data_IF_444449620353
#
_entry.id   IF_444449620353
#
_cell.length_a   1.000
_cell.length_b   1.000
_cell.length_c   1.000
_cell.angle_alpha   90.00
_cell.angle_beta   90.00
_cell.angle_gamma   90.00
#
_symmetry.space_group_name_H-M   'P 1'
#
loop_
_entity.id
_entity.type
_entity.pdbx_description
1 polymer ?
#
# COMPACT_ATOMS: atom_id res chain seq x y z
N UNK A 1 15.95 57.45 -13.03
CA UNK A 1 15.56 58.68 -12.21
C UNK A 1 14.30 58.39 -11.90
N UNK A 2 13.77 58.15 -10.55
CA UNK A 2 12.43 58.01 -9.56
C UNK A 2 12.46 59.54 -10.01
N UNK A 3 11.26 59.94 -10.61
CA UNK A 3 10.63 61.00 -10.66
C UNK A 3 9.87 61.48 -9.36
N UNK A 4 11.39 62.07 -8.50
CA UNK A 4 10.79 62.67 -6.58
C UNK A 4 10.04 64.21 -6.54
N UNK A 5 9.55 64.20 -5.86
CA UNK A 5 9.43 65.87 -5.75
C UNK A 5 10.10 66.08 -4.78
N UNK A 6 10.27 67.35 -4.60
CA UNK A 6 11.14 67.74 -3.41
C UNK A 6 12.85 66.69 -3.54
N UNK A 7 13.73 67.00 -4.82
CA UNK A 7 14.41 65.65 -4.58
C UNK A 7 15.58 66.49 -4.19
N UNK A 8 15.76 67.39 -4.12
CA UNK A 8 16.82 68.19 -2.85
C UNK A 8 16.63 68.19 -1.59
N UNK A 9 15.64 67.87 -0.73
CA UNK A 9 15.31 67.79 0.39
C UNK A 9 15.70 66.76 0.87
N UNK A 10 15.94 66.22 2.14
CA UNK A 10 15.84 65.25 3.30
C UNK A 10 14.18 64.33 3.26
N UNK A 11 14.88 63.04 2.85
CA UNK A 11 13.52 62.31 3.00
C UNK A 11 12.44 62.38 3.85
N UNK A 12 12.94 62.69 5.75
CA UNK A 12 12.37 63.37 6.43
C UNK A 12 11.65 64.27 6.55
N UNK A 13 11.94 65.41 5.51
CA UNK A 13 11.24 66.84 5.77
C UNK A 13 10.21 66.29 4.67
N UNK A 14 10.24 65.83 3.71
CA UNK A 14 9.49 65.42 2.43
C UNK A 14 7.85 65.61 2.68
N UNK A 15 7.50 64.84 3.68
CA UNK A 15 6.02 64.29 4.03
C UNK A 15 5.69 65.74 4.28
N UNK A 16 6.27 66.79 5.38
CA UNK A 16 5.67 67.76 5.52
C UNK A 16 5.66 69.15 4.75
N UNK A 17 6.56 68.92 3.96
CA UNK A 17 6.86 69.96 2.46
C UNK A 17 5.22 69.20 1.93
N UNK A 18 5.46 68.19 1.16
CA UNK A 18 3.86 67.48 0.66
C UNK A 18 2.88 68.09 1.30
N UNK A 19 2.67 67.75 2.52
CA UNK A 19 1.45 68.06 3.38
C UNK A 19 1.05 69.84 3.39
N UNK A 20 2.40 70.62 3.16
CA UNK A 20 2.18 71.97 3.17
C UNK A 20 1.77 72.73 1.60
N UNK A 21 2.01 71.92 0.82
CA UNK A 21 1.79 72.49 -0.70
C UNK A 21 0.66 71.56 -1.70
N UNK A 22 0.30 70.39 -1.19
CA UNK A 22 -1.10 69.80 -1.31
C UNK A 22 -2.08 70.45 -1.26
N UNK A 23 -2.72 70.47 -2.36
CA UNK A 23 -4.78 70.86 -2.63
C UNK A 23 -5.49 69.94 -1.86
N UNK A 24 -4.87 68.60 -1.76
CA UNK A 24 -6.18 67.83 -0.66
C UNK A 24 -5.38 66.43 -0.64
N UNK A 25 -5.42 65.46 0.54
CA UNK A 25 -4.80 64.22 1.19
C UNK A 25 -5.85 63.25 0.71
N UNK A 26 -5.84 62.04 0.22
CA UNK A 26 -6.32 61.36 -0.46
C UNK A 26 -5.49 60.14 -0.04
N UNK A 27 -6.50 58.73 0.81
CA UNK A 27 -6.26 58.09 0.79
C UNK A 27 -6.20 56.62 -0.63
N UNK A 28 -4.87 56.29 -0.64
CA UNK A 28 -5.08 55.49 -2.03
C UNK A 28 -3.97 54.53 -1.66
N UNK A 29 -4.51 53.24 -2.24
CA UNK A 29 -3.58 52.12 -2.09
C UNK A 29 -2.45 51.82 -3.30
N UNK A 30 -0.91 51.61 -3.14
CA UNK A 30 -0.14 51.44 -4.11
C UNK A 30 1.23 50.92 -3.60
N UNK A 31 1.65 50.49 -4.66
CA UNK A 31 3.42 49.28 -4.10
C UNK A 31 3.63 50.01 -4.06
N UNK A 32 4.97 50.20 -2.83
CA UNK A 32 5.92 50.79 -2.24
C UNK A 32 7.08 49.72 -3.12
N UNK A 33 8.00 50.27 -3.86
CA UNK A 33 9.31 49.82 -4.59
C UNK A 33 9.89 49.32 -3.01
N UNK A 34 10.84 48.33 -3.22
CA UNK A 34 11.52 47.33 -2.01
C UNK A 34 12.97 48.50 -2.05
N UNK A 35 13.39 49.04 -0.92
CA UNK A 35 15.26 49.16 -1.37
C UNK A 35 15.85 47.47 -1.59
N UNK A 36 17.00 48.38 -2.15
CA UNK A 36 18.27 47.25 -2.41
C UNK A 36 18.15 46.30 -1.43
N UNK A 37 18.66 46.47 0.00
CA UNK A 37 18.65 45.73 1.10
C UNK A 37 17.14 45.47 1.40
N UNK A 38 16.14 45.59 1.39
CA UNK A 38 14.64 44.74 1.33
C UNK A 38 14.42 43.64 0.44
N UNK A 39 14.93 43.97 -0.66
CA UNK A 39 14.78 42.70 -1.76
C UNK A 39 15.85 41.75 -1.37
N UNK A 40 17.27 42.35 -0.72
CA UNK A 40 18.19 41.17 -0.23
C UNK A 40 17.78 40.65 1.03
N UNK A 41 17.34 40.82 1.38
CA UNK A 41 16.57 40.20 3.02
C UNK A 41 15.31 39.15 2.64
N UNK A 42 14.28 39.79 1.57
CA UNK A 42 13.28 38.59 0.86
C UNK A 42 13.63 37.89 -0.05
N UNK A 43 14.77 38.04 -0.75
CA UNK A 43 15.51 36.99 -1.29
C UNK A 43 16.33 35.71 -0.13
N UNK A 44 16.89 36.18 0.82
CA UNK A 44 17.76 35.20 2.01
C UNK A 44 16.21 34.83 2.38
N UNK A 45 14.96 35.52 2.77
CA UNK A 45 13.80 34.91 3.57
C UNK A 45 13.37 33.82 2.52
N UNK A 46 13.49 33.98 1.05
CA UNK A 46 12.35 32.86 0.27
C UNK A 46 13.34 31.49 0.49
N UNK A 47 14.87 31.93 -0.09
CA UNK A 47 15.54 30.51 0.01
C UNK A 47 15.65 29.86 1.40
N UNK A 48 15.37 30.38 2.65
CA UNK A 48 15.40 29.52 3.35
C UNK A 48 13.75 28.91 3.52
N UNK A 49 13.13 29.32 3.11
CA UNK A 49 11.63 29.17 3.11
C UNK A 49 11.53 27.70 2.30
N UNK A 50 12.21 28.06 1.30
CA UNK A 50 12.56 27.12 -0.06
C UNK A 50 13.54 25.41 0.27
N UNK A 51 14.34 25.99 0.97
CA UNK A 51 15.31 24.77 1.57
C UNK A 51 13.95 24.09 2.82
N UNK A 52 13.44 24.46 3.27
CA UNK A 52 12.52 24.04 4.33
C UNK A 52 11.32 23.04 3.61
N UNK A 53 10.76 23.85 2.23
CA UNK A 53 9.92 22.91 1.53
C UNK A 53 10.41 21.93 1.27
N UNK A 54 11.75 22.19 0.96
CA UNK A 54 12.21 20.61 -0.34
C UNK A 54 13.17 19.51 0.97
N UNK A 55 13.05 20.12 1.97
CA UNK A 55 13.30 19.14 3.32
C UNK A 55 12.28 18.22 3.56
N UNK A 56 11.02 18.99 3.95
CA UNK A 56 9.84 18.45 3.78
C UNK A 56 9.08 17.37 2.98
N UNK A 57 9.34 17.78 1.88
CA UNK A 57 9.00 17.11 0.84
C UNK A 57 9.39 15.81 0.38
N UNK A 58 11.32 15.80 0.80
CA UNK A 58 11.53 14.32 1.04
C UNK A 58 11.11 13.71 2.14
N UNK A 59 11.23 14.32 3.09
CA UNK A 59 10.04 13.65 4.55
C UNK A 59 8.88 12.70 4.33
N UNK A 60 8.55 13.86 3.51
CA UNK A 60 7.27 12.85 2.72
C UNK A 60 7.10 11.94 1.98
N UNK A 61 8.25 11.90 1.25
CA UNK A 61 8.61 10.84 0.17
C UNK A 61 9.35 9.69 0.77
N UNK A 62 9.86 9.71 1.64
CA UNK A 62 9.90 8.60 2.97
C UNK A 62 9.11 8.16 3.70
N UNK A 63 8.68 9.06 4.57
CA UNK A 63 7.01 8.42 5.07
C UNK A 63 6.26 7.82 4.08
N UNK A 64 5.76 7.86 2.87
CA UNK A 64 5.13 7.61 1.93
C UNK A 64 5.57 6.14 0.83
N UNK A 65 6.85 6.04 1.26
CA UNK A 65 7.48 5.06 0.70
C UNK A 65 7.77 4.01 1.38
N UNK A 66 7.78 4.16 2.93
CA UNK A 66 7.24 3.64 4.34
C UNK A 66 6.32 2.59 4.08
N UNK A 67 5.25 3.50 4.66
CA UNK A 67 3.87 3.26 4.28
C UNK A 67 3.27 2.28 3.24
N UNK A 68 3.92 2.50 1.80
CA UNK A 68 3.21 1.59 0.40
C UNK A 68 3.82 0.30 0.90
N UNK A 69 5.24 0.63 1.35
CA UNK A 69 6.22 -0.41 1.91
C UNK A 69 5.52 -1.73 2.66
N UNK A 70 4.57 -0.86 3.66
CA UNK A 70 3.87 -2.03 4.98
C UNK A 70 2.88 -2.46 3.97
N UNK A 71 2.04 -1.54 3.24
CA UNK A 71 1.17 -2.10 2.48
C UNK A 71 0.71 -2.79 1.29
N UNK A 72 2.11 -2.84 0.93
CA UNK A 72 2.19 -4.09 -0.28
C UNK A 72 2.15 -5.61 0.61
N UNK A 73 2.35 -5.91 1.35
CA UNK A 73 2.41 -7.00 1.69
C UNK A 73 0.99 -8.18 2.22
N UNK A 74 0.37 -6.43 2.65
CA UNK A 74 -1.07 -6.57 2.86
C UNK A 74 -1.96 -6.93 1.72
N UNK A 75 -1.72 -6.09 0.34
CA UNK A 75 -2.29 -5.99 -0.51
C UNK A 75 -2.05 -7.94 -1.01
N UNK A 76 -1.05 -7.89 -1.42
CA UNK A 76 -0.44 -9.36 -1.34
C UNK A 76 -1.37 -10.51 -0.69
N UNK A 77 -1.16 -10.61 0.40
CA UNK A 77 -1.79 -11.20 1.54
C UNK A 77 -3.76 -11.62 1.13
N UNK A 78 -4.00 -10.16 1.08
CA UNK A 78 -5.50 -9.99 0.65
C UNK A 78 -5.83 -10.77 -0.52
N UNK A 79 -4.69 -10.71 -1.42
CA UNK A 79 -5.01 -11.34 -3.02
C UNK A 79 -5.07 -12.64 -2.73
N UNK A 80 -4.30 -13.31 -1.88
CA UNK A 80 -4.24 -14.78 -1.55
C UNK A 80 -5.68 -15.21 -0.86
N UNK A 81 -6.15 -14.70 0.22
CA UNK A 81 -7.12 -14.91 0.58
C UNK A 81 -8.36 -14.98 0.04
N UNK A 82 -8.48 -13.18 -0.82
CA UNK A 82 -9.69 -13.85 -1.91
C UNK A 82 -9.45 -14.88 -3.45
N UNK A 83 -8.45 -15.24 -3.30
CA UNK A 83 -8.38 -16.34 -3.83
C UNK A 83 -9.04 -17.26 -3.25
N UNK A 84 -8.30 -17.77 -2.39
CA UNK A 84 -8.54 -19.69 -1.09
C UNK A 84 -10.18 -19.78 -1.02
N UNK A 85 -10.95 -18.20 -0.93
CA UNK A 85 -12.36 -17.90 -1.12
C UNK A 85 -12.89 -18.18 -1.95
N UNK A 86 -12.47 -17.46 -3.62
CA UNK A 86 -13.06 -17.95 -4.73
C UNK A 86 -12.71 -19.81 -4.83
N UNK A 87 -11.99 -20.52 -4.91
CA UNK A 87 -11.82 -21.65 -4.72
C UNK A 87 -12.07 -22.71 -3.86
N UNK A 88 -13.02 -21.61 -2.47
CA UNK A 88 -13.56 -22.56 -1.56
C UNK A 88 -12.76 -23.43 -0.62
N UNK A 89 -11.34 -23.19 -0.89
CA UNK A 89 -10.57 -23.88 -0.48
C UNK A 89 -8.99 -23.73 -0.42
N UNK A 90 -7.90 -24.36 0.28
CA UNK A 90 -6.27 -23.81 0.12
C UNK A 90 -5.99 -25.19 -0.92
N UNK A 91 -5.29 -24.66 -1.65
CA UNK A 91 -4.41 -26.02 -2.52
C UNK A 91 -3.38 -26.24 -1.49
N UNK A 92 -3.89 -27.54 -0.83
CA UNK A 92 -2.94 -28.78 0.28
C UNK A 92 -2.10 -29.85 -0.23
N UNK A 93 -0.78 -29.59 -0.53
CA UNK A 93 -0.29 -31.24 -0.75
C UNK A 93 -0.11 -31.48 0.46
N UNK A 94 -0.33 -32.59 0.93
CA UNK A 94 -0.59 -33.47 1.93
C UNK A 94 -0.59 -35.07 1.58
N UNK A 95 -0.05 -36.05 2.37
CA UNK A 95 -0.71 -37.17 2.45
C UNK A 95 -2.15 -37.49 2.60
N UNK A 96 -2.08 -38.74 0.95
CA UNK A 96 -3.81 -38.99 0.79
C UNK A 96 -3.65 -40.12 1.38
N UNK A 97 -4.90 -40.84 1.31
CA UNK A 97 -5.24 -42.41 2.39
C UNK A 97 -5.86 -42.99 0.89
N UNK A 98 -5.21 -43.92 0.38
CA UNK A 98 -5.99 -44.47 -0.81
C UNK A 98 -6.57 -46.20 -0.10
N UNK A 99 -7.72 -46.20 -0.49
CA UNK A 99 -8.61 -47.15 -0.03
C UNK A 99 -8.71 -47.98 -1.66
N UNK A 100 -9.13 -49.08 -1.31
CA UNK A 100 -9.46 -49.96 -2.54
C UNK A 100 -10.17 -50.85 -2.21
N UNK A 101 -11.61 -50.71 -3.06
CA UNK A 101 -12.41 -51.75 -2.65
C UNK A 101 -12.84 -52.33 -3.74
N UNK A 102 -12.28 -53.64 -3.62
CA UNK A 102 -12.52 -54.93 -4.24
C UNK A 102 -13.95 -55.30 -5.05
N UNK A 103 -15.13 -55.50 -4.17
CA UNK A 103 -16.30 -55.62 -4.31
C UNK A 103 -16.63 -55.12 -5.04
N UNK A 104 -16.99 -53.44 -4.84
CA UNK A 104 -17.70 -52.25 -5.42
C UNK A 104 -17.06 -52.17 -6.88
N UNK A 105 -15.70 -52.52 -6.90
CA UNK A 105 -14.67 -52.64 -7.68
C UNK A 105 -13.77 -50.68 -8.43
N UNK A 106 -13.80 -50.25 -6.72
CA UNK A 106 -13.76 -48.47 -6.84
C UNK A 106 -12.64 -48.13 -5.90
N UNK A 107 -11.72 -47.61 -6.40
CA UNK A 107 -10.65 -46.68 -5.52
C UNK A 107 -10.80 -45.55 -5.37
N UNK A 108 -10.85 -44.78 -3.97
CA UNK A 108 -11.12 -43.83 -3.08
C UNK A 108 -10.19 -42.96 -2.73
N UNK A 109 -9.30 -41.88 -2.80
CA UNK A 109 -8.47 -41.47 -1.54
C UNK A 109 -9.58 -40.45 -0.67
N UNK A 110 -8.46 -40.09 -0.01
CA UNK A 110 -9.41 -39.56 1.71
C UNK A 110 -8.19 -38.46 2.10
N UNK A 111 -8.68 -37.53 3.06
CA UNK A 111 -7.34 -36.88 3.56
C UNK A 111 -7.47 -37.10 4.70
N UNK A 112 -6.11 -36.72 5.54
CA UNK A 112 -5.93 -37.43 6.71
C UNK A 112 -7.21 -37.14 7.99
N UNK A 113 -8.23 -36.22 7.46
CA UNK A 113 -9.43 -36.06 7.98
C UNK A 113 -10.46 -36.96 8.15
N UNK A 114 -10.19 -38.19 6.86
CA UNK A 114 -11.15 -38.45 6.21
C UNK A 114 -12.66 -38.08 6.00
N UNK A 115 -12.15 -36.80 4.94
CA UNK A 115 -13.08 -36.91 3.73
C UNK A 115 -12.58 -36.89 2.34
N UNK A 116 -13.62 -37.76 1.25
CA UNK A 116 -12.94 -38.20 -0.01
C UNK A 116 -13.17 -36.86 -0.70
N UNK A 117 -11.53 -37.28 -1.21
CA UNK A 117 -10.82 -36.22 -2.26
C UNK A 117 -11.57 -36.75 -4.02
N UNK A 118 -11.33 -38.00 -3.58
CA UNK A 118 -11.25 -38.43 -5.05
C UNK A 118 -11.94 -40.03 -5.18
N UNK A 119 -12.68 -40.43 -5.69
CA UNK A 119 -12.97 -41.48 -6.30
C UNK A 119 -12.86 -42.06 -7.67
N UNK A 120 -12.52 -43.47 -8.30
CA UNK A 120 -12.30 -43.60 -9.44
C UNK A 120 -12.15 -45.28 -9.23
N UNK A 121 -12.85 -45.68 -10.64
CA UNK A 121 -12.60 -47.52 -10.82
C UNK A 121 -11.10 -47.79 -10.69
N UNK A 122 -11.62 -48.92 -10.20
CA UNK A 122 -9.91 -49.68 -9.99
C UNK A 122 -8.97 -49.99 -11.49
N UNK A 123 -8.15 -50.04 -10.98
CA UNK A 123 -7.01 -50.28 -11.64
C UNK A 123 -6.63 -51.78 -12.20
N UNK A 124 -6.16 -52.34 -13.23
CA UNK A 124 -5.83 -53.52 -13.28
C UNK A 124 -5.47 -53.89 -11.99
N UNK A 125 -4.11 -53.21 -12.11
CA UNK A 125 -2.91 -53.61 -10.91
C UNK A 125 -3.07 -53.77 -9.24
N UNK A 126 -4.23 -52.59 -9.46
CA UNK A 126 -5.26 -52.45 -7.98
C UNK A 126 -5.99 -53.81 -7.49
N UNK A 127 -6.42 -54.80 -8.63
CA UNK A 127 -7.32 -55.54 -8.54
C UNK A 127 -6.45 -56.78 -8.19
N UNK A 128 -5.30 -56.96 -8.36
CA UNK A 128 -4.09 -57.77 -8.14
C UNK A 128 -4.30 -57.82 -6.75
N UNK A 129 -5.04 -58.82 -5.76
CA UNK A 129 -4.90 -59.03 -4.40
C UNK A 129 -3.73 -58.93 -3.76
N UNK A 130 -3.31 -57.60 -3.15
CA UNK A 130 -1.86 -57.58 -2.38
C UNK A 130 -2.37 -58.53 -0.63
N UNK A 131 -1.45 -58.89 -0.24
CA UNK A 131 -0.90 -59.62 1.28
C UNK A 131 -2.19 -58.95 2.19
N UNK A 132 -1.98 -57.88 2.24
CA UNK A 132 -2.35 -56.41 3.07
C UNK A 132 -3.72 -56.52 3.37
N UNK A 133 -4.42 -56.63 1.64
CA UNK A 133 -6.00 -56.39 1.38
C UNK A 133 -6.33 -57.99 1.91
N UNK A 134 -5.88 -59.10 1.89
CA UNK A 134 -6.47 -59.94 2.79
C UNK A 134 -6.47 -60.02 3.83
N UNK A 135 -5.65 -59.66 4.90
CA UNK A 135 -5.35 -59.37 6.30
C UNK A 135 -6.79 -58.25 6.27
N UNK A 136 -6.66 -57.47 5.95
CA UNK A 136 -7.97 -56.51 6.56
C UNK A 136 -9.76 -57.72 6.11
N UNK A 137 -9.57 -57.82 5.09
CA UNK A 137 -10.71 -59.31 4.52
C UNK A 137 -10.78 -59.92 5.92
N UNK A 138 -9.35 -60.76 6.56
CA UNK A 138 -9.64 -61.51 7.47
C UNK A 138 -10.27 -61.33 8.76
N UNK A 139 -10.02 -59.74 9.09
CA UNK A 139 -9.69 -59.48 10.37
C UNK A 139 -11.36 -58.72 10.41
N UNK A 140 -12.00 -58.44 9.22
CA UNK A 140 -13.51 -57.84 9.38
C UNK A 140 -14.48 -59.48 9.39
N UNK A 141 -13.76 -60.47 8.99
CA UNK A 141 -14.61 -61.39 9.11
C UNK A 141 -14.30 -62.27 10.74
N UNK A 142 -14.65 -61.43 11.90
CA UNK A 142 -14.67 -61.99 13.20
C UNK A 142 -16.45 -62.47 13.09
N UNK A 143 -16.26 -63.89 12.57
CA UNK A 143 -17.49 -64.60 12.79
C UNK A 143 -18.60 -64.21 13.59
N UNK A 144 -19.54 -63.61 13.34
CA UNK A 144 -20.93 -63.89 14.38
C UNK A 144 -21.24 -64.85 14.04
N UNK A 145 -21.80 -65.76 15.14
CA UNK A 145 -22.44 -66.99 15.70
C UNK A 145 -23.75 -66.79 15.45
#
# INVERSE_FOLDING_TARGET
MQDVMFPNDPVEAREQMLRDNCDQIEPRSFTRSFSQDEVNDRRAELEQVSIQITELEDELAQVRADIKGRIKPLLERRGKILDELKARGEWVTADTFKFVDVDEGKTAYYSAEGYKIEERAMTPQERQRNIIQATRFFNRTGTDD
#
